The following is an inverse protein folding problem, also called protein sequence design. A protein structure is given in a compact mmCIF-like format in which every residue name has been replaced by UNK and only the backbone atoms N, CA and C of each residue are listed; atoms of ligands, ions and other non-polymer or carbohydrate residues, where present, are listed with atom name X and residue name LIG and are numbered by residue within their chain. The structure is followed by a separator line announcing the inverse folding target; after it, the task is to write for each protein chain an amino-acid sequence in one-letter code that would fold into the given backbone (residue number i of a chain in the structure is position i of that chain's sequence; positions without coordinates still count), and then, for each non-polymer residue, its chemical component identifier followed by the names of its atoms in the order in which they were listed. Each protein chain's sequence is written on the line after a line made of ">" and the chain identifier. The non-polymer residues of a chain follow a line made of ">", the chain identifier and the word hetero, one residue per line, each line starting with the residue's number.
data_IF_137175154211
#
_entry.id   IF_137175154211
#
_cell.length_a   1.000
_cell.length_b   1.000
_cell.length_c   1.000
_cell.angle_alpha   90.00
_cell.angle_beta   90.00
_cell.angle_gamma   90.00
#
_symmetry.space_group_name_H-M   'P 1'
#
loop_
_entity.id
_entity.type
_entity.pdbx_description
1 polymer ?
#
# COMPACT_ATOMS: atom_id res chain seq x y z
N UNK A 1 -17.89 -33.37 -2.81
CA UNK A 1 -18.68 -32.39 -3.39
C UNK A 1 -20.01 -31.90 -2.65
N UNK A 2 -20.14 -30.70 -2.40
CA UNK A 2 -20.77 -29.88 -1.66
C UNK A 2 -20.71 -28.38 -1.64
N UNK A 3 -20.80 -27.70 -2.77
CA UNK A 3 -20.45 -26.26 -3.12
C UNK A 3 -22.15 -25.82 -2.94
N UNK A 4 -21.93 -25.04 -2.38
CA UNK A 4 -23.44 -24.32 -2.11
C UNK A 4 -24.41 -24.03 -0.91
N UNK A 5 -23.69 -23.35 -0.32
CA UNK A 5 -24.55 -22.63 1.04
C UNK A 5 -24.46 -21.80 2.23
N UNK A 6 -22.90 -20.55 1.46
CA UNK A 6 -22.67 -19.87 2.13
C UNK A 6 -22.94 -18.51 1.68
N UNK A 7 -23.66 -17.71 1.06
CA UNK A 7 -24.12 -16.59 0.72
C UNK A 7 -25.16 -16.27 1.54
N UNK A 8 -25.74 -15.94 3.07
CA UNK A 8 -26.47 -15.26 3.12
C UNK A 8 -25.95 -13.98 4.21
N UNK A 9 -25.77 -12.78 3.49
CA UNK A 9 -26.44 -12.08 4.18
C UNK A 9 -26.21 -11.02 5.37
N UNK A 10 -25.39 -10.90 5.11
CA UNK A 10 -24.21 -9.30 6.25
C UNK A 10 -23.68 -8.55 5.16
N UNK A 11 -22.99 -8.65 4.31
CA UNK A 11 -21.96 -8.04 3.74
C UNK A 11 -21.72 -7.30 2.82
N UNK A 12 -23.16 -6.57 2.10
CA UNK A 12 -23.74 -5.86 1.22
C UNK A 12 -23.73 -4.39 1.72
N UNK A 13 -24.23 -4.40 2.76
CA UNK A 13 -24.31 -3.06 3.11
C UNK A 13 -23.24 -2.16 3.76
N UNK A 14 -22.14 -2.94 4.58
CA UNK A 14 -20.43 -2.45 4.99
C UNK A 14 -19.87 -1.77 3.75
N UNK A 15 -19.88 -3.16 2.45
CA UNK A 15 -18.90 -2.82 1.36
C UNK A 15 -19.50 -1.73 0.90
N UNK A 16 -20.85 -1.21 0.32
CA UNK A 16 -21.34 0.16 0.05
C UNK A 16 -21.15 1.17 0.84
N UNK A 17 -21.12 0.79 2.17
CA UNK A 17 -21.00 2.45 3.14
C UNK A 17 -19.39 2.53 2.21
N UNK A 18 -18.20 1.85 2.75
CA UNK A 18 -16.61 1.89 2.24
C UNK A 18 -16.76 2.22 0.95
N UNK A 19 -16.89 1.56 0.01
CA UNK A 19 -16.41 2.30 -1.23
C UNK A 19 -17.35 3.92 -1.56
N UNK A 20 -18.14 4.45 -0.90
CA UNK A 20 -18.52 5.68 -1.02
C UNK A 20 -17.45 6.41 -0.51
N UNK A 21 -16.98 5.87 0.75
CA UNK A 21 -16.09 6.76 1.37
C UNK A 21 -14.76 7.00 0.94
N UNK A 22 -14.56 5.59 -0.01
CA UNK A 22 -13.05 5.58 -0.59
C UNK A 22 -13.30 6.72 -1.54
N UNK A 23 -14.30 6.49 -2.37
CA UNK A 23 -14.47 7.08 -4.05
C UNK A 23 -14.64 8.90 -3.54
N UNK A 24 -15.30 8.61 -1.87
CA UNK A 24 -15.65 10.28 -1.52
C UNK A 24 -14.20 11.25 -1.32
N UNK A 25 -13.13 10.36 -0.91
CA UNK A 25 -11.65 11.03 -0.50
C UNK A 25 -11.29 10.86 -2.06
N UNK A 26 -11.20 10.10 -2.95
CA UNK A 26 -10.01 10.23 -4.31
C UNK A 26 -11.09 11.46 -4.70
N UNK A 27 -12.27 11.50 -4.71
CA UNK A 27 -13.14 12.33 -5.43
C UNK A 27 -12.63 13.64 -4.75
N UNK A 28 -12.56 14.04 -4.15
CA UNK A 28 -12.03 15.54 -3.35
C UNK A 28 -10.70 15.86 -3.34
N UNK A 29 -9.72 14.82 -3.94
CA UNK A 29 -8.31 15.06 -4.42
C UNK A 29 -8.39 15.58 -5.97
N UNK A 30 -9.15 14.84 -6.38
CA UNK A 30 -9.65 14.93 -8.06
C UNK A 30 -10.53 16.56 -8.41
N UNK A 31 -11.43 16.77 -6.96
CA UNK A 31 -12.20 18.21 -7.41
C UNK A 31 -11.35 19.16 -6.77
N UNK A 32 -10.22 19.02 -5.44
CA UNK A 32 -8.80 20.26 -5.88
C UNK A 32 -8.11 20.25 -6.85
N UNK A 33 -8.28 19.17 -7.61
CA UNK A 33 -6.74 19.21 -9.19
C UNK A 33 -7.82 19.99 -10.02
N UNK A 34 -9.43 19.79 -10.29
CA UNK A 34 -9.85 20.52 -11.22
C UNK A 34 -10.64 21.27 -11.03
N UNK A 35 -10.62 22.10 -10.23
CA UNK A 35 -11.41 23.29 -9.67
C UNK A 35 -10.88 24.82 -9.75
N UNK A 36 -9.31 24.87 -10.49
CA UNK A 36 -8.60 25.51 -11.16
C UNK A 36 -8.60 25.82 -12.92
N UNK A 37 -9.13 24.48 -13.18
CA UNK A 37 -9.01 24.39 -15.09
C UNK A 37 -9.91 25.72 -15.46
N UNK A 38 -9.34 27.10 -15.23
CA UNK A 38 -10.25 28.19 -16.46
C UNK A 38 -9.85 27.62 -17.81
N UNK A 39 -11.02 27.35 -18.21
CA UNK A 39 -10.88 27.01 -19.90
C UNK A 39 -9.32 27.65 -20.48
N UNK A 40 -8.57 26.83 -20.53
CA UNK A 40 -7.31 27.17 -21.44
C UNK A 40 -7.69 26.44 -22.87
N UNK A 41 -7.50 26.83 -23.86
CA UNK A 41 -8.08 26.24 -25.30
C UNK A 41 -7.20 24.72 -25.24
N UNK A 42 -7.81 23.53 -26.09
CA UNK A 42 -7.07 22.24 -26.05
C UNK A 42 -5.79 22.61 -26.56
N UNK A 43 -4.80 22.93 -26.06
CA UNK A 43 -3.50 22.49 -26.70
C UNK A 43 -3.45 21.30 -27.05
N UNK A 44 -2.76 20.81 -28.15
CA UNK A 44 -2.31 19.51 -28.52
C UNK A 44 -1.19 19.08 -27.56
N UNK A 45 -2.33 18.04 -26.80
CA UNK A 45 -1.51 17.32 -25.24
C UNK A 45 -0.28 16.72 -25.76
N UNK A 46 0.98 17.03 -25.72
CA UNK A 46 2.06 16.59 -25.70
C UNK A 46 1.88 14.78 -25.89
N UNK A 47 2.20 14.17 -26.99
CA UNK A 47 2.13 13.22 -27.23
C UNK A 47 3.21 12.37 -26.12
N UNK A 48 2.44 11.01 -25.50
CA UNK A 48 2.75 10.17 -24.11
C UNK A 48 4.36 9.60 -24.85
N UNK A 49 5.48 10.41 -24.56
CA UNK A 49 6.62 9.64 -24.72
C UNK A 49 6.99 8.92 -23.35
N UNK A 50 6.79 7.37 -23.34
CA UNK A 50 7.25 6.25 -22.74
C UNK A 50 8.90 6.35 -22.45
N UNK A 51 8.98 6.42 -21.63
CA UNK A 51 11.18 6.30 -21.44
C UNK A 51 11.24 5.52 -19.96
N UNK A 52 12.12 4.54 -20.31
CA UNK A 52 12.77 3.90 -19.24
C UNK A 52 12.99 4.54 -18.22
N UNK A 53 12.42 4.34 -17.13
CA UNK A 53 12.70 4.33 -15.37
C UNK A 53 13.35 3.14 -14.62
N UNK A 54 14.70 3.94 -14.32
CA UNK A 54 15.04 3.12 -13.10
C UNK A 54 14.95 3.70 -11.70
N UNK A 55 14.64 3.43 -10.76
CA UNK A 55 14.62 4.08 -9.29
C UNK A 55 15.10 3.43 -8.26
N UNK A 56 15.60 3.95 -7.25
CA UNK A 56 15.67 3.20 -5.98
C UNK A 56 15.58 4.20 -4.83
N UNK A 57 14.86 3.71 -3.76
CA UNK A 57 15.07 4.85 -2.44
C UNK A 57 14.99 3.71 -1.45
N UNK A 58 15.53 4.71 -0.55
CA UNK A 58 15.84 4.10 0.86
C UNK A 58 15.52 4.93 1.77
N UNK A 59 14.44 4.78 2.97
CA UNK A 59 13.97 5.73 4.13
C UNK A 59 14.21 4.72 5.35
N UNK A 60 13.95 5.60 6.45
CA UNK A 60 13.34 5.37 8.00
C UNK A 60 12.54 6.29 8.27
N UNK A 61 12.37 5.62 9.30
CA UNK A 61 11.05 5.94 10.10
C UNK A 61 10.46 5.62 11.41
N UNK A 62 9.36 5.75 11.89
CA UNK A 62 8.67 5.48 13.16
C UNK A 62 7.54 4.95 12.94
N UNK A 63 7.32 3.41 13.69
CA UNK A 63 6.00 2.95 13.40
C UNK A 63 5.55 2.85 14.71
N UNK A 64 3.66 3.18 15.41
CA UNK A 64 3.53 3.05 16.28
C UNK A 64 2.06 2.57 16.11
N UNK A 65 1.92 1.54 17.44
CA UNK A 65 0.82 0.55 17.15
C UNK A 65 -0.13 0.62 18.38
N UNK A 66 -1.48 1.02 18.44
CA UNK A 66 -2.27 1.43 18.85
C UNK A 66 -4.03 0.16 18.92
N UNK A 67 -4.66 0.39 19.58
CA UNK A 67 -6.03 -0.46 19.35
C UNK A 67 -6.71 -1.28 20.67
N UNK A 68 -8.02 -1.25 20.69
CA UNK A 68 -8.42 -2.05 21.66
C UNK A 68 -8.40 -3.57 21.88
N UNK A 69 -7.65 -4.33 20.73
CA UNK A 69 -7.21 -5.16 20.44
C UNK A 69 -6.08 -5.90 21.85
N UNK A 70 -5.43 -4.84 21.39
CA UNK A 70 -3.96 -4.88 22.87
C UNK A 70 -4.66 -5.04 24.39
N UNK A 71 -5.76 -4.91 24.37
CA UNK A 71 -6.28 -4.66 26.00
C UNK A 71 -7.43 -6.23 26.27
N UNK A 72 -7.40 -7.32 25.29
CA UNK A 72 -8.24 -8.45 25.54
C UNK A 72 -7.04 -9.17 26.54
N UNK A 73 -5.75 -8.94 25.56
CA UNK A 73 -4.90 -9.71 26.54
C UNK A 73 -4.52 -9.97 28.15
N UNK A 74 -5.21 -9.30 28.65
CA UNK A 74 -4.72 -9.10 29.92
C UNK A 74 -3.80 -8.30 30.65
N UNK A 75 -3.21 -7.76 29.64
CA UNK A 75 -1.89 -7.11 29.76
C UNK A 75 -2.31 -5.20 30.26
N UNK A 76 -1.64 -4.42 30.69
CA UNK A 76 -1.96 -2.99 31.12
C UNK A 76 -2.52 -2.35 30.01
N UNK A 77 -3.49 -1.52 30.07
CA UNK A 77 -4.27 -0.86 29.39
C UNK A 77 -3.45 0.34 28.78
N UNK A 78 -3.20 0.07 27.27
CA UNK A 78 -2.31 1.84 26.46
C UNK A 78 -0.48 1.56 26.49
N UNK A 79 -0.22 -0.24 26.58
CA UNK A 79 0.49 0.14 25.45
C UNK A 79 0.62 0.12 24.18
N UNK A 80 1.19 1.38 24.18
CA UNK A 80 1.63 1.71 22.68
C UNK A 80 2.98 0.94 22.28
N UNK A 81 2.95 -0.28 21.18
CA UNK A 81 4.33 -0.59 21.01
C UNK A 81 4.96 0.50 19.79
N UNK A 82 6.10 0.95 19.76
CA UNK A 82 6.66 1.85 18.78
C UNK A 82 8.21 1.45 18.48
N UNK A 83 8.46 1.14 17.69
CA UNK A 83 10.09 0.63 16.83
C UNK A 83 10.00 1.55 15.38
N UNK A 84 11.38 1.99 15.39
CA UNK A 84 12.01 2.21 14.55
C UNK A 84 11.72 1.60 13.06
N UNK A 85 11.58 1.63 11.76
CA UNK A 85 11.64 0.89 10.66
C UNK A 85 12.43 1.67 9.62
N UNK A 86 13.29 0.34 8.82
CA UNK A 86 14.21 1.13 7.59
C UNK A 86 13.96 0.11 6.59
N UNK A 87 13.49 0.91 5.37
CA UNK A 87 13.45 0.16 4.30
C UNK A 87 13.79 0.79 3.03
N UNK A 88 13.47 0.05 2.43
CA UNK A 88 13.74 0.28 0.61
C UNK A 88 13.40 0.25 -0.62
N UNK A 89 13.57 0.38 -1.90
CA UNK A 89 12.68 -0.36 -2.68
C UNK A 89 13.92 0.20 -4.00
N UNK A 90 13.30 -0.82 -5.34
CA UNK A 90 13.67 -0.23 -6.90
C UNK A 90 12.33 -0.72 -7.42
N UNK A 91 12.25 0.50 -8.15
CA UNK A 91 11.21 0.31 -9.93
C UNK A 91 12.16 0.40 -10.96
N UNK A 92 11.62 -0.63 -11.79
CA UNK A 92 11.94 -0.83 -12.98
C UNK A 92 11.01 -0.53 -13.97
N UNK A 93 11.03 0.18 -14.96
CA UNK A 93 9.58 0.59 -15.55
C UNK A 93 10.11 0.79 -17.48
N UNK A 94 9.83 0.29 -18.63
CA UNK A 94 9.89 -0.24 -19.71
C UNK A 94 9.49 0.25 -20.44
N UNK A 95 9.04 0.38 -21.83
CA UNK A 95 8.52 0.84 -22.39
C UNK A 95 8.46 -0.19 -23.87
N UNK A 96 7.21 -1.42 -23.72
CA UNK A 96 7.72 -2.79 -24.49
C UNK A 96 7.54 -2.48 -26.27
N UNK A 97 6.68 -1.39 -26.33
CA UNK A 97 6.00 -0.94 -27.63
C UNK A 97 5.06 0.45 -27.52
N UNK A 98 5.05 1.46 -28.35
CA UNK A 98 4.71 2.40 -28.32
C UNK A 98 3.62 2.61 -27.04
N UNK A 99 2.52 1.99 -26.80
CA UNK A 99 1.50 1.93 -26.00
C UNK A 99 1.49 0.87 -24.82
N UNK A 100 2.40 0.20 -24.55
CA UNK A 100 2.79 -0.67 -23.44
C UNK A 100 3.90 -0.60 -22.95
N UNK A 101 3.51 -0.96 -21.60
CA UNK A 101 4.57 -0.58 -20.59
C UNK A 101 4.82 -2.04 -19.61
N UNK A 102 5.62 -2.08 -18.94
CA UNK A 102 6.38 -2.95 -18.23
C UNK A 102 6.95 -2.40 -16.94
N UNK A 103 6.68 -2.69 -15.75
CA UNK A 103 6.94 -2.81 -14.94
C UNK A 103 7.51 -3.92 -13.65
N UNK A 104 8.94 -3.88 -13.02
CA UNK A 104 9.17 -4.56 -11.78
C UNK A 104 9.25 -3.46 -10.63
N UNK A 105 8.60 -3.93 -9.23
CA UNK A 105 8.89 -3.17 -8.44
C UNK A 105 8.93 -4.24 -7.11
N UNK A 106 9.88 -3.59 -6.40
CA UNK A 106 10.01 -4.02 -5.01
C UNK A 106 10.70 -3.22 -3.73
N UNK A 107 9.94 -3.70 -3.02
CA UNK A 107 9.59 -2.72 -1.72
C UNK A 107 10.14 -3.77 -0.37
N UNK A 108 11.04 -2.95 0.75
CA UNK A 108 10.99 -4.28 1.49
C UNK A 108 11.22 -3.41 2.60
N UNK A 109 11.46 -3.64 4.35
CA UNK A 109 11.42 -2.95 5.35
C UNK A 109 11.78 -3.90 6.49
N UNK A 110 12.36 -3.49 7.17
CA UNK A 110 12.88 -4.42 8.68
C UNK A 110 12.83 -3.38 9.94
N UNK A 111 12.29 -3.93 10.92
CA UNK A 111 12.60 -3.17 12.24
C UNK A 111 13.57 -3.41 13.02
N UNK A 112 13.77 -2.52 13.91
CA UNK A 112 14.81 -2.66 14.69
C UNK A 112 14.82 -2.31 16.39
N UNK A 113 15.30 -3.17 16.95
CA UNK A 113 15.07 -3.48 18.40
C UNK A 113 13.65 -3.67 18.95
N UNK A 114 12.47 -4.70 18.26
CA UNK A 114 11.46 -5.12 18.71
C UNK A 114 11.24 -5.89 20.05
N UNK A 115 12.74 -6.38 20.62
CA UNK A 115 12.80 -7.52 21.63
C UNK A 115 11.96 -7.32 22.75
N UNK A 116 11.77 -6.41 23.30
CA UNK A 116 11.18 -6.19 24.48
C UNK A 116 10.17 -4.83 24.66
N UNK A 117 9.13 -5.27 24.52
CA UNK A 117 8.33 -3.51 24.88
C UNK A 117 8.09 -3.69 26.59
N UNK A 118 9.03 -2.84 27.09
CA UNK A 118 8.80 -2.70 28.68
C UNK A 118 9.06 -3.62 29.51
N UNK A 119 9.88 -4.70 28.64
CA UNK A 119 10.95 -6.02 29.35
C UNK A 119 10.03 -6.85 29.93
N UNK A 120 8.62 -6.95 28.93
CA UNK A 120 8.03 -8.36 28.65
C UNK A 120 8.34 -8.78 27.03
N UNK A 121 8.84 -9.57 27.06
CA UNK A 121 9.15 -10.65 25.81
C UNK A 121 7.36 -10.11 24.73
N UNK A 122 7.39 -9.44 23.69
CA UNK A 122 6.32 -9.12 23.11
C UNK A 122 6.28 -10.34 22.33
N UNK A 123 4.76 -11.14 22.32
CA UNK A 123 4.91 -12.36 21.43
C UNK A 123 4.35 -11.77 20.01
N UNK A 124 4.75 -12.05 18.68
CA UNK A 124 3.85 -11.72 17.54
C UNK A 124 4.34 -10.67 16.99
N UNK A 125 5.54 -10.01 17.21
CA UNK A 125 5.79 -8.77 16.75
C UNK A 125 6.06 -8.55 14.93
N UNK A 126 5.55 -7.67 14.66
CA UNK A 126 5.93 -7.26 13.33
C UNK A 126 7.48 -6.77 12.73
N UNK A 127 8.18 -7.88 12.56
CA UNK A 127 9.98 -7.89 12.24
C UNK A 127 10.14 -6.98 11.17
N UNK A 128 9.50 -6.97 10.16
CA UNK A 128 9.28 -6.73 8.85
C UNK A 128 8.89 -7.45 7.50
N UNK A 129 9.34 -6.83 6.16
CA UNK A 129 8.99 -7.85 4.94
C UNK A 129 9.31 -7.03 3.86
N UNK A 130 8.92 -8.37 2.59
CA UNK A 130 9.06 -7.35 1.53
C UNK A 130 7.79 -7.70 0.37
N UNK A 131 7.82 -7.20 -0.61
CA UNK A 131 6.74 -7.40 -1.52
C UNK A 131 7.24 -6.98 -2.86
N UNK A 132 7.51 -8.37 -3.56
CA UNK A 132 7.60 -7.52 -4.97
C UNK A 132 6.92 -8.05 -6.25
N UNK A 133 6.53 -7.01 -7.07
CA UNK A 133 5.48 -7.40 -8.38
C UNK A 133 6.17 -6.79 -9.67
N UNK A 134 4.70 -7.54 -10.51
CA UNK A 134 5.31 -7.19 -11.76
C UNK A 134 4.05 -6.46 -12.51
N UNK A 135 4.11 -5.09 -13.34
CA UNK A 135 3.08 -4.88 -14.18
C UNK A 135 2.98 -4.91 -15.35
N UNK A 136 1.82 -4.69 -15.91
CA UNK A 136 1.99 -4.60 -17.79
C UNK A 136 0.47 -3.50 -17.85
N UNK A 137 0.84 -2.79 -18.50
CA UNK A 137 -0.06 -1.72 -18.86
C UNK A 137 0.03 -1.31 -19.88
N UNK A 138 -1.38 -1.07 -20.72
CA UNK A 138 -1.85 -0.13 -21.81
C UNK A 138 -1.98 1.63 -21.45
N UNK A 139 -1.19 2.21 -22.75
CA UNK A 139 -0.88 3.65 -21.91
C UNK A 139 -1.73 4.14 -23.47
N UNK A 140 -2.44 5.11 -23.21
CA UNK A 140 -3.08 5.91 -24.26
C UNK A 140 -3.34 7.44 -23.69
N UNK A 141 -2.65 8.21 -24.92
CA UNK A 141 -2.35 9.59 -23.95
C UNK A 141 -2.45 10.04 -22.46
N UNK A 142 -3.74 10.17 -21.83
CA UNK A 142 -3.80 10.67 -20.36
C UNK A 142 -4.14 9.53 -19.78
N UNK A 143 -4.64 8.24 -20.11
CA UNK A 143 -5.15 6.89 -20.05
C UNK A 143 -4.21 5.80 -19.47
N UNK A 144 -3.94 5.17 -18.09
CA UNK A 144 -3.98 3.97 -18.64
C UNK A 144 -4.60 2.98 -17.58
N UNK A 145 -4.25 1.42 -18.23
CA UNK A 145 -5.04 0.44 -17.58
C UNK A 145 -4.33 -0.83 -18.01
N UNK A 146 -4.07 -1.99 -16.93
CA UNK A 146 -3.01 -2.79 -17.06
C UNK A 146 -3.68 -3.67 -15.41
N UNK A 147 -2.59 -4.48 -15.64
CA UNK A 147 -2.70 -5.73 -14.76
C UNK A 147 -1.82 -5.80 -14.02
N UNK A 148 -1.51 -6.28 -12.55
CA UNK A 148 -0.12 -6.82 -11.90
C UNK A 148 -0.74 -7.94 -10.99
N UNK A 149 0.69 -8.55 -10.83
CA UNK A 149 0.76 -9.59 -9.76
C UNK A 149 1.98 -9.76 -9.31
N UNK A 150 2.08 -9.95 -7.52
CA UNK A 150 3.38 -9.86 -7.27
C UNK A 150 3.16 -11.03 -5.65
N UNK A 151 4.46 -11.53 -5.20
CA UNK A 151 4.66 -12.41 -4.15
C UNK A 151 5.13 -11.23 -2.71
N UNK A 152 5.40 -11.90 -1.84
CA UNK A 152 6.43 -11.60 -0.94
C UNK A 152 6.11 -12.03 0.24
N UNK A 153 6.93 -12.07 1.77
CA UNK A 153 6.81 -12.21 2.73
C UNK A 153 6.88 -11.13 3.88
N UNK A 154 6.10 -11.40 4.88
CA UNK A 154 5.96 -10.90 6.10
C UNK A 154 6.62 -11.52 7.37
N UNK A 155 7.35 -10.82 8.14
CA UNK A 155 8.26 -11.56 8.79
C UNK A 155 7.69 -11.30 10.48
N UNK A 156 7.14 -12.52 11.32
CA UNK A 156 7.13 -11.72 12.96
C UNK A 156 8.39 -12.63 13.83
N UNK A 157 8.84 -11.77 14.73
CA UNK A 157 9.42 -12.01 15.95
C UNK A 157 8.30 -12.69 17.00
N UNK A 158 8.64 -13.96 17.42
CA UNK A 158 8.00 -14.50 18.65
C UNK A 158 9.16 -14.81 19.44
N UNK A 159 9.16 -14.75 20.86
CA UNK A 159 10.47 -14.80 21.94
C UNK A 159 10.76 -16.31 21.82
N UNK A 160 10.00 -17.43 20.71
CA UNK A 160 10.81 -18.79 20.55
C UNK A 160 10.74 -19.26 19.86
N UNK A 161 10.43 -18.73 18.01
CA UNK A 161 9.97 -19.07 16.94
C UNK A 161 9.92 -17.65 16.31
N UNK A 162 10.63 -17.85 14.79
CA UNK A 162 10.20 -16.82 14.30
C UNK A 162 9.36 -17.54 13.33
N UNK A 163 8.03 -16.35 12.78
CA UNK A 163 7.27 -17.15 11.67
C UNK A 163 7.18 -16.32 10.78
N UNK A 164 7.24 -16.47 9.65
CA UNK A 164 7.12 -15.96 8.14
C UNK A 164 5.67 -16.19 7.27
N UNK A 165 5.10 -15.40 7.03
CA UNK A 165 4.02 -15.40 6.18
C UNK A 165 4.21 -15.22 4.94
N UNK A 166 4.21 -16.26 3.98
CA UNK A 166 3.96 -16.03 2.73
C UNK A 166 2.68 -15.37 1.88
N UNK A 167 3.25 -14.25 0.87
CA UNK A 167 2.16 -13.53 0.56
C UNK A 167 2.13 -13.52 -0.77
N UNK A 168 0.94 -13.24 -2.03
CA UNK A 168 0.86 -12.95 -2.96
C UNK A 168 -0.82 -12.49 -3.20
N UNK A 169 -0.31 -11.24 -4.60
CA UNK A 169 -1.39 -10.40 -5.00
C UNK A 169 -1.04 -10.19 -6.61
N UNK A 170 -2.60 -10.22 -6.54
CA UNK A 170 -2.73 -10.39 -8.03
C UNK A 170 -4.01 -8.57 -8.68
N UNK A 171 -4.19 -8.35 -9.45
CA UNK A 171 -5.29 -7.55 -9.68
C UNK A 171 -5.18 -7.06 -11.12
N UNK A 172 -6.26 -5.52 -11.37
CA UNK A 172 -5.87 -5.08 -12.36
C UNK A 172 -6.24 -3.14 -11.96
N UNK A 173 -5.77 -2.32 -12.95
CA UNK A 173 -5.51 -1.25 -12.78
C UNK A 173 -5.70 -0.15 -13.53
N UNK A 174 -6.39 1.09 -13.48
CA UNK A 174 -6.72 2.05 -14.31
C UNK A 174 -6.09 3.80 -13.56
N UNK A 175 -5.65 4.28 -14.27
CA UNK A 175 -5.17 5.72 -14.11
C UNK A 175 -5.79 6.96 -15.18
N UNK A 176 -6.01 7.70 -14.72
CA UNK A 176 -6.14 8.74 -15.28
C UNK A 176 -5.14 10.05 -14.81
N UNK A 177 -4.17 10.73 -15.88
CA UNK A 177 -3.57 11.46 -15.42
C UNK A 177 -3.51 12.87 -16.53
N UNK A 178 -3.07 13.79 -16.02
CA UNK A 178 -2.89 15.17 -16.60
C UNK A 178 -2.08 16.12 -15.78
N UNK A 179 -1.47 17.50 -16.43
CA UNK A 179 -0.53 18.07 -16.32
C UNK A 179 -0.41 18.29 -14.76
N UNK A 180 -1.81 18.66 -13.91
CA UNK A 180 -1.56 19.15 -12.60
C UNK A 180 -2.11 17.83 -11.19
N UNK A 181 -2.16 16.67 -11.66
CA UNK A 181 -2.31 15.16 -11.17
C UNK A 181 -3.08 13.91 -12.04
N UNK A 182 -3.49 12.82 -11.07
CA UNK A 182 -3.45 11.64 -11.45
C UNK A 182 -4.45 11.08 -10.62
N UNK A 183 -5.40 10.23 -10.82
CA UNK A 183 -6.08 9.58 -10.10
C UNK A 183 -5.92 8.16 -10.91
N UNK A 184 -5.89 6.85 -9.65
CA UNK A 184 -5.89 5.95 -9.85
C UNK A 184 -6.76 5.05 -8.88
N UNK A 185 -7.11 3.77 -9.94
CA UNK A 185 -8.15 2.92 -9.39
C UNK A 185 -7.46 1.62 -9.37
N UNK A 186 -7.32 0.82 -8.33
CA UNK A 186 -6.72 -0.51 -8.15
C UNK A 186 -8.10 -1.43 -7.18
N UNK A 187 -8.00 -2.84 -8.50
CA UNK A 187 -9.06 -3.65 -7.34
C UNK A 187 -7.70 -4.50 -7.79
N UNK A 188 -7.57 -5.54 -6.72
CA UNK A 188 -7.18 -6.97 -6.48
C UNK A 188 -7.46 -8.13 -5.55
N UNK A 189 -6.92 -8.98 -5.73
CA UNK A 189 -7.22 -10.40 -4.41
C UNK A 189 -5.68 -10.46 -4.02
N UNK A 190 -5.31 -10.49 -2.88
CA UNK A 190 -4.79 -11.44 -2.19
C UNK A 190 -4.59 -12.51 -1.58
N UNK A 191 -3.42 -13.13 -0.92
CA UNK A 191 -3.75 -14.25 -0.21
C UNK A 191 -2.93 -14.81 0.72
N UNK A 192 -2.49 -15.39 1.66
CA UNK A 192 -1.60 -15.80 2.19
C UNK A 192 -1.61 -17.08 2.91
N UNK A 193 0.10 -17.46 3.36
CA UNK A 193 -0.14 -18.49 3.52
C UNK A 193 1.31 -18.81 4.77
N UNK A 194 0.82 -18.76 6.05
CA UNK A 194 1.91 -18.78 7.09
C UNK A 194 2.28 -20.32 7.64
N UNK A 195 3.61 -20.48 7.64
CA UNK A 195 4.90 -21.42 7.41
C UNK A 195 4.48 -22.56 8.77
N UNK A 196 3.92 -21.79 9.99
CA UNK A 196 3.31 -22.53 10.86
C UNK A 196 2.14 -22.52 11.63
N UNK A 197 1.44 -24.19 12.17
CA UNK A 197 0.40 -24.10 11.81
C UNK A 197 -0.53 -23.20 13.23
N UNK A 198 0.05 -21.81 13.68
CA UNK A 198 -1.17 -21.45 15.41
C UNK A 198 -1.00 -20.24 15.04
N UNK A 199 -0.30 -19.62 13.37
CA UNK A 199 -0.37 -18.21 13.17
C UNK A 199 -2.07 -18.00 12.16
N UNK A 200 -2.21 -17.04 13.04
CA UNK A 200 -3.73 -16.00 12.33
C UNK A 200 -3.45 -15.36 11.24
N UNK A 201 -3.63 -15.48 9.98
CA UNK A 201 -3.72 -15.07 8.41
C UNK A 201 -4.40 -14.49 8.19
N UNK A 202 -4.80 -13.58 7.12
CA UNK A 202 -5.53 -12.76 6.50
C UNK A 202 -5.39 -13.83 4.76
N UNK A 203 -6.54 -14.34 4.97
CA UNK A 203 -6.73 -15.05 2.90
C UNK A 203 -8.14 -14.71 2.41
N UNK A 204 -8.46 -15.32 1.43
CA UNK A 204 -8.96 -15.23 0.54
C UNK A 204 -9.55 -13.25 0.56
N UNK A 205 -8.72 -12.59 0.25
CA UNK A 205 -9.10 -11.35 1.03
C UNK A 205 -8.96 -10.15 -0.79
N UNK A 206 -10.21 -9.30 -0.59
CA UNK A 206 -10.29 -9.03 -2.13
C UNK A 206 -10.40 -7.33 -1.10
N UNK A 207 -9.30 -6.33 -2.02
CA UNK A 207 -9.43 -5.32 -2.04
C UNK A 207 -9.55 -4.02 -2.90
N UNK A 208 -9.89 -3.15 -2.58
CA UNK A 208 -9.82 -1.80 -3.67
C UNK A 208 -8.84 -0.73 -3.28
N UNK A 209 -8.46 0.00 -3.81
CA UNK A 209 -7.41 0.87 -3.45
C UNK A 209 -7.47 2.53 -4.40
N UNK A 210 -7.78 3.64 -3.99
CA UNK A 210 -7.74 5.02 -4.77
C UNK A 210 -6.26 5.82 -4.41
N UNK A 211 -5.95 6.04 -5.68
CA UNK A 211 -4.62 6.42 -5.46
C UNK A 211 -4.38 7.78 -5.99
N UNK A 212 -4.51 9.20 -5.41
CA UNK A 212 -4.79 10.71 -5.97
C UNK A 212 -2.95 11.40 -5.64
N UNK A 213 -2.83 12.14 -7.31
CA UNK A 213 -1.37 13.00 -6.72
C UNK A 213 -1.88 14.48 -7.23
N UNK A 214 -0.98 15.00 -6.63
CA UNK A 214 -1.13 16.82 -7.23
C UNK A 214 -0.21 16.62 -7.46
N UNK A 215 0.54 17.60 -8.48
CA UNK A 215 1.83 18.21 -8.85
C UNK A 215 2.26 19.56 -8.81
N UNK A 216 3.01 19.85 -8.53
CA UNK A 216 3.33 21.57 -8.09
C UNK A 216 4.55 22.44 -8.30
N UNK A 217 4.66 23.38 -8.68
CA UNK A 217 6.21 23.85 -8.88
C UNK A 217 7.12 23.22 -10.38
N UNK A 218 6.08 23.10 -11.10
CA UNK A 218 6.56 22.53 -12.54
C UNK A 218 7.00 21.03 -12.82
N UNK A 219 5.75 20.12 -11.57
CA UNK A 219 6.05 18.69 -11.32
C UNK A 219 7.25 18.22 -10.57
N UNK A 220 7.81 19.18 -9.82
CA UNK A 220 9.00 19.02 -9.13
C UNK A 220 8.81 18.24 -7.73
N UNK A 221 7.40 18.98 -7.20
CA UNK A 221 7.04 18.64 -6.01
C UNK A 221 5.45 17.88 -6.18
N UNK A 222 5.32 16.97 -5.83
CA UNK A 222 3.97 15.85 -5.63
C UNK A 222 3.74 15.84 -4.21
N UNK A 223 2.29 16.16 -3.98
CA UNK A 223 1.18 15.51 -2.79
C UNK A 223 0.43 14.19 -3.86
N UNK A 224 0.67 12.80 -3.02
CA UNK A 224 -0.02 11.90 -2.94
C UNK A 224 -0.47 11.39 -1.86
N UNK A 225 -2.02 10.64 -2.21
CA UNK A 225 -2.65 10.48 -1.18
C UNK A 225 -3.31 9.07 -1.48
N UNK A 226 -3.01 8.23 -0.58
CA UNK A 226 -3.72 6.86 -1.35
C UNK A 226 -4.55 6.32 0.15
N UNK A 227 -5.84 5.48 -0.52
CA UNK A 227 -6.93 4.68 0.97
C UNK A 227 -7.27 3.43 0.17
N UNK A 228 -7.09 2.71 1.07
CA UNK A 228 -6.95 0.88 0.42
C UNK A 228 -8.10 0.77 1.48
N UNK A 229 -9.42 0.10 1.22
CA UNK A 229 -10.32 -0.66 2.02
C UNK A 229 -10.15 -2.62 1.83
N UNK A 230 -9.57 -3.26 2.23
CA UNK A 230 -9.86 -4.80 2.04
C UNK A 230 -10.67 -5.55 2.68
N UNK A 231 -11.30 -6.60 2.59
CA UNK A 231 -11.73 -7.29 3.12
C UNK A 231 -11.64 -8.96 2.94
N UNK A 232 -11.60 -9.98 4.07
CA UNK A 232 -11.37 -11.33 3.79
C UNK A 232 -11.54 -12.00 5.13
N UNK A 233 -11.37 -12.99 5.39
CA UNK A 233 -10.80 -14.17 6.25
C UNK A 233 -9.69 -14.72 6.87
N UNK A 234 -10.02 -14.36 8.27
CA UNK A 234 -8.71 -14.60 9.22
C UNK A 234 -8.83 -15.93 9.68
N UNK A 235 -8.04 -16.90 9.17
CA UNK A 235 -7.53 -18.68 9.10
C UNK A 235 -6.59 -18.65 9.93
N UNK A 236 -7.41 -19.37 11.48
CA UNK A 236 -6.57 -20.45 11.89
C UNK A 236 -6.50 -21.54 11.67
N UNK A 237 -4.98 -21.75 11.21
CA UNK A 237 -4.87 -23.81 10.92
C UNK A 237 -5.88 -24.62 11.62
N UNK A 238 -6.05 -24.56 12.46
CA UNK A 238 -6.31 -25.78 13.50
C UNK A 238 -8.14 -25.47 14.16
N UNK A 239 -8.70 -24.14 13.87
CA UNK A 239 -9.74 -23.39 14.42
C UNK A 239 -10.63 -23.92 13.20
N UNK A 240 -12.12 -24.85 13.72
CA UNK A 240 -13.03 -24.76 12.80
C UNK A 240 -14.20 -23.72 12.64
N UNK A 241 -13.32 -22.55 12.55
CA UNK A 241 -13.90 -21.11 12.31
C UNK A 241 -13.39 -20.29 11.38
N UNK A 242 -13.74 -19.31 10.96
CA UNK A 242 -12.67 -18.00 10.16
C UNK A 242 -13.86 -16.88 10.67
N UNK A 243 -13.00 -16.27 11.33
CA UNK A 243 -13.29 -15.00 11.62
C UNK A 243 -13.43 -13.53 10.12
N UNK A 244 -14.40 -13.07 10.04
CA UNK A 244 -14.53 -12.38 9.09
C UNK A 244 -13.58 -10.88 9.00
N UNK A 245 -12.61 -10.89 8.55
CA UNK A 245 -11.78 -9.24 9.04
C UNK A 245 -12.02 -8.17 7.98
N UNK A 246 -12.28 -7.03 8.18
CA UNK A 246 -11.93 -5.72 7.43
C UNK A 246 -10.51 -4.84 7.42
N UNK A 247 -10.06 -4.43 6.60
CA UNK A 247 -9.05 -3.35 6.67
C UNK A 247 -9.77 -2.19 6.02
N UNK A 248 -8.73 -1.09 6.29
CA UNK A 248 -8.47 0.15 5.84
C UNK A 248 -7.07 0.25 5.99
N UNK A 249 -6.38 0.97 5.01
CA UNK A 249 -5.26 1.56 4.40
C UNK A 249 -5.00 3.14 4.24
N UNK A 250 -4.33 3.77 4.57
CA UNK A 250 -4.05 5.26 4.15
C UNK A 250 -2.51 5.41 3.80
N UNK A 251 -2.10 6.55 3.09
CA UNK A 251 -1.02 7.13 2.77
C UNK A 251 -0.89 8.27 2.28
N UNK A 252 -0.37 9.11 2.73
CA UNK A 252 0.16 10.62 2.20
C UNK A 252 1.91 10.90 2.32
N UNK A 253 1.98 11.12 0.76
CA UNK A 253 3.60 11.26 0.83
C UNK A 253 3.65 12.72 -0.24
N UNK A 254 4.71 13.21 0.35
CA UNK A 254 5.21 14.83 -0.03
C UNK A 254 6.57 14.57 -0.30
N UNK A 255 7.20 14.25 -1.42
CA UNK A 255 8.27 14.28 -2.43
C UNK A 255 8.33 15.64 -3.14
N UNK A 256 9.83 15.93 -2.64
CA UNK A 256 10.09 17.08 -3.29
C UNK A 256 11.70 16.97 -4.39
N UNK A 257 11.80 17.26 -5.59
CA UNK A 257 13.05 16.93 -6.41
C UNK A 257 14.24 18.21 -6.01
N UNK A 258 15.32 17.33 -6.04
CA UNK A 258 16.56 18.15 -5.47
C UNK A 258 17.08 18.62 -6.56
N UNK A 259 16.94 20.02 -7.01
CA UNK A 259 17.55 20.67 -8.18
C UNK A 259 19.28 19.85 -8.24
N UNK A 260 19.98 20.63 -7.23
CA UNK A 260 21.58 20.25 -6.85
C UNK A 260 22.11 19.40 -7.95
N UNK A 261 20.85 17.94 -7.38
CA UNK A 261 21.46 16.57 -7.37
C UNK A 261 20.72 15.46 -8.89
N UNK A 262 20.10 16.99 -9.53
CA UNK A 262 19.50 16.38 -10.99
C UNK A 262 20.24 16.88 -12.30
N UNK A 263 20.18 15.65 -12.60
CA UNK A 263 21.12 16.13 -13.91
C UNK A 263 20.21 15.66 -15.38
N UNK A 264 20.87 15.66 -16.74
CA UNK A 264 20.21 15.65 -18.10
C UNK A 264 19.38 14.24 -18.18
N UNK A 265 20.31 13.08 -16.89
CA UNK A 265 19.63 11.97 -17.15
C UNK A 265 19.39 10.79 -15.70
N UNK A 266 19.75 11.96 -14.85
CA UNK A 266 19.27 11.17 -13.23
C UNK A 266 18.65 12.19 -12.50
N UNK A 267 17.85 12.40 -11.39
CA UNK A 267 17.21 12.96 -10.74
C UNK A 267 17.52 12.24 -9.38
N UNK A 268 17.16 13.13 -8.36
CA UNK A 268 17.26 12.84 -6.99
C UNK A 268 16.14 13.50 -6.31
N UNK A 269 15.18 12.69 -5.00
CA UNK A 269 13.91 13.78 -4.74
C UNK A 269 14.55 13.35 -2.58
N UNK A 270 13.50 14.01 -2.09
CA UNK A 270 13.28 13.40 -0.81
C UNK A 270 11.92 13.40 -0.66
N UNK A 271 11.30 12.47 0.20
CA UNK A 271 10.09 12.31 0.41
C UNK A 271 10.07 12.42 1.78
N UNK A 272 8.66 12.74 2.48
CA UNK A 272 7.92 12.00 3.57
C UNK A 272 6.82 11.61 3.48
N UNK A 273 6.30 10.21 4.17
CA UNK A 273 5.19 9.82 4.07
C UNK A 273 4.96 9.64 5.58
N UNK A 274 3.32 10.02 5.57
CA UNK A 274 2.81 9.05 6.68
C UNK A 274 1.72 8.31 5.95
N UNK A 275 1.53 7.07 6.74
CA UNK A 275 0.86 5.84 6.69
C UNK A 275 -0.09 5.10 7.87
N UNK A 276 -1.25 4.53 7.46
CA UNK A 276 -1.54 3.59 8.39
C UNK A 276 -2.76 2.69 7.65
N UNK A 277 -2.86 1.68 8.99
CA UNK A 277 -3.28 0.00 8.53
C UNK A 277 -4.46 0.15 9.53
N UNK A 278 -5.70 0.08 9.71
CA UNK A 278 -6.44 -0.23 10.25
C UNK A 278 -6.71 -1.75 10.25
N UNK A 279 -7.27 -2.91 11.18
CA UNK A 279 -7.87 -3.88 10.80
C UNK A 279 -9.01 -3.88 12.08
N UNK A 280 -10.26 -4.38 12.20
CA UNK A 280 -11.02 -4.46 12.57
C UNK A 280 -11.42 -6.19 12.15
N UNK A 281 -11.22 -6.82 13.36
CA UNK A 281 -11.90 -8.53 13.49
C UNK A 281 -13.35 -8.71 13.94
N UNK A 282 -14.50 -9.30 13.48
CA UNK A 282 -15.27 -9.72 13.68
C UNK A 282 -15.09 -10.81 14.64
N UNK A 283 -15.77 -10.98 15.99
CA UNK A 283 -15.24 -12.17 16.84
C UNK A 283 -16.79 -13.12 16.50
N UNK A 284 -16.02 -14.16 16.64
CA UNK A 284 -17.72 -15.15 16.61
C UNK A 284 -18.54 -15.17 18.07
N UNK A 285 -17.73 -14.72 18.83
CA UNK A 285 -18.87 -14.02 20.67
C UNK A 285 -19.11 -12.64 20.35
N UNK A 286 -19.19 -12.06 19.38
CA UNK A 286 -20.23 -10.73 18.74
C UNK A 286 -19.26 -9.56 19.56
N UNK A 287 -17.68 -9.66 20.09
CA UNK A 287 -16.85 -8.70 20.09
C UNK A 287 -16.38 -8.17 18.64
N UNK A 288 -16.19 -7.18 18.41
CA UNK A 288 -15.25 -6.84 17.30
C UNK A 288 -14.07 -5.90 18.17
N UNK A 289 -12.79 -6.38 17.40
CA UNK A 289 -11.42 -5.92 17.85
C UNK A 289 -10.96 -5.30 16.99
N UNK A 290 -10.09 -4.25 17.68
CA UNK A 290 -9.32 -3.10 16.40
C UNK A 290 -7.91 -2.81 16.34
N UNK A 291 -7.64 -2.70 15.73
CA UNK A 291 -6.01 -2.34 15.85
C UNK A 291 -5.26 -1.85 14.76
N UNK A 292 -4.65 -0.62 15.35
CA UNK A 292 -4.32 0.51 14.39
C UNK A 292 -2.69 0.66 14.65
N UNK A 293 -2.25 0.36 13.37
CA UNK A 293 -0.69 0.68 12.97
C UNK A 293 -0.47 2.39 12.37
N UNK A 294 0.13 3.13 12.51
CA UNK A 294 0.53 4.20 12.06
C UNK A 294 2.26 4.41 11.92
N UNK A 295 2.86 5.26 10.86
CA UNK A 295 4.09 5.28 10.89
C UNK A 295 4.53 6.66 10.21
N UNK A 296 5.11 7.32 10.49
CA UNK A 296 6.02 8.30 9.75
C UNK A 296 7.58 7.95 9.08
N UNK A 297 7.66 8.18 7.94
CA UNK A 297 9.12 7.81 6.97
C UNK A 297 9.66 8.74 6.63
N UNK A 298 10.61 9.02 6.34
CA UNK A 298 11.50 10.22 5.39
C UNK A 298 12.29 9.76 4.97
N UNK A 299 12.97 9.43 3.78
CA UNK A 299 13.41 9.02 2.65
C UNK A 299 13.77 10.02 1.42
N UNK A 300 15.50 9.39 0.90
CA UNK A 300 15.69 9.44 -0.50
C UNK A 300 15.49 8.45 -1.74
N UNK A 301 14.73 8.87 -3.11
CA UNK A 301 14.91 8.56 -4.18
C UNK A 301 15.56 9.13 -5.00
N UNK A 302 16.58 7.93 -5.73
CA UNK A 302 17.30 8.46 -6.83
C UNK A 302 17.04 7.44 -8.20
N UNK A 303 16.39 8.08 -9.66
CA UNK A 303 16.59 8.52 -10.07
C UNK A 303 17.34 8.08 -11.05
N UNK A 304 17.44 6.97 -12.15
CA UNK A 304 17.99 7.27 -13.68
C UNK A 304 17.35 6.82 -15.00
N UNK A 305 17.62 7.69 -16.27
CA UNK A 305 16.33 7.62 -17.69
C UNK A 305 15.73 9.09 -17.28
N UNK A 306 15.67 9.45 -18.56
CA UNK A 306 15.43 10.96 -18.84
C UNK A 306 14.34 11.88 -18.55
N UNK A 307 13.88 11.38 -17.40
CA UNK A 307 12.80 12.04 -16.78
C UNK A 307 13.41 13.56 -15.70
N UNK A 308 12.98 14.80 -16.34
CA UNK A 308 13.66 15.68 -15.26
C UNK A 308 12.45 16.85 -14.21
N UNK A 309 11.30 15.78 -14.40
CA UNK A 309 10.24 16.04 -13.36
C UNK A 309 9.54 15.07 -12.73
N UNK A 310 9.10 14.90 -11.65
CA UNK A 310 8.20 13.71 -11.42
C UNK A 310 6.87 13.67 -11.43
N UNK A 311 6.28 14.52 -12.77
CA UNK A 311 5.17 14.25 -13.05
C UNK A 311 5.45 13.79 -14.85
N UNK A 312 6.62 14.25 -15.35
CA UNK A 312 7.24 13.11 -16.22
C UNK A 312 8.03 11.28 -15.95
N UNK A 313 7.65 11.11 -14.41
CA UNK A 313 8.45 9.92 -13.66
C UNK A 313 6.55 9.19 -14.14
N UNK A 314 5.80 10.36 -13.55
CA UNK A 314 4.32 9.41 -13.66
C UNK A 314 3.94 8.98 -14.91
N UNK A 315 4.10 9.53 -16.07
CA UNK A 315 3.56 9.47 -17.58
C UNK A 315 4.02 8.12 -17.61
N UNK A 316 5.69 7.75 -17.39
CA UNK A 316 6.43 6.84 -17.92
C UNK A 316 6.58 5.32 -16.82
N UNK A 317 5.51 5.51 -15.90
CA UNK A 317 5.47 4.64 -14.86
C UNK A 317 3.91 4.03 -14.45
N UNK A 318 3.59 2.87 -14.37
CA UNK A 318 2.51 2.28 -13.40
C UNK A 318 2.08 2.86 -11.97
N UNK A 319 0.91 3.15 -11.63
CA UNK A 319 1.27 3.37 -9.74
C UNK A 319 1.33 2.23 -9.14
N UNK A 320 1.77 2.97 -8.22
CA UNK A 320 2.79 2.46 -7.63
C UNK A 320 1.87 0.70 -7.12
N UNK A 321 2.02 0.05 -6.30
CA UNK A 321 1.00 -1.25 -5.41
C UNK A 321 0.67 -0.90 -4.29
N UNK A 322 -0.05 -2.09 -3.30
CA UNK A 322 -0.40 -1.98 -2.09
C UNK A 322 1.15 -2.61 -1.36
N UNK A 323 1.32 -2.29 -0.51
CA UNK A 323 2.38 -2.57 0.50
C UNK A 323 1.87 -3.95 1.37
N UNK A 324 1.48 -4.76 0.71
CA UNK A 324 0.68 -6.05 1.14
C UNK A 324 1.36 -6.44 3.04
N UNK A 325 2.36 -6.71 2.48
CA UNK A 325 3.58 -7.62 3.65
C UNK A 325 3.06 -6.28 5.01
N UNK A 326 2.99 -4.51 4.77
CA UNK A 326 2.68 -3.93 5.91
C UNK A 326 1.29 -3.98 6.48
N UNK A 327 0.30 -4.37 5.38
CA UNK A 327 -0.68 -4.10 5.73
C UNK A 327 -1.22 -5.72 6.52
N UNK A 328 -0.30 -6.94 6.54
CA UNK A 328 -0.65 -8.09 6.85
C UNK A 328 0.37 -8.44 8.40
N UNK A 329 1.35 -7.09 8.85
CA UNK A 329 2.14 -6.58 10.08
C UNK A 329 0.95 -6.65 10.86
N UNK A 330 -0.27 -5.80 10.77
CA UNK A 330 -0.67 -5.96 11.28
C UNK A 330 -2.40 -6.33 12.27
N UNK A 331 -2.52 -7.87 11.01
CA UNK A 331 -3.19 -8.26 11.40
C UNK A 331 -3.01 -9.59 12.53
N UNK A 332 -1.92 -10.16 13.15
CA UNK A 332 -1.79 -11.15 14.02
C UNK A 332 -2.04 -10.49 15.67
N UNK A 333 -2.25 -9.26 15.36
CA UNK A 333 -2.07 -8.97 16.73
C UNK A 333 -3.67 -8.11 17.26
N UNK A 334 -4.32 -9.45 16.83
CA UNK A 334 -5.94 -8.66 16.97
C UNK A 334 -6.70 -10.42 17.88
N UNK A 335 -5.77 -10.83 18.21
CA UNK A 335 -6.15 -12.29 19.07
C UNK A 335 -6.81 -11.57 20.12
#
# INVERSE_FOLDING_TARGET
>A
MKFGRYLRGKTRRGMATALFQSVSAGALCFALATTSAGAADPAELPTRDLATVFEVNAWGGYLWRGGDAINSSGGAPNEIEDFPLFGGGALFAVPVLDTWLAQLEFEGEGAFDNDNVNGVPADDTYSGGYTGAGQFAFTHNHFLMGVFAGAGETFFHETTTDHDVTQWIAGGQARVLNERGSLALQLGYFDTHADSGNMETLSDTIFVRAVGQVFFNNGQTMLEGAVAYADGTQDEDDAPFSNSTDMWAWEIVLEHQLAMLSGDNSAASVFVSYEGVQVNEDSTSGSTDSLVDQGIYAGLKFRLGGQQSLYEREMSTAPGLPKVHRWLGAVPAVD
#
